data_IF_401858007892
#
_entry.id   IF_401858007892
#
_cell.length_a   1.000
_cell.length_b   1.000
_cell.length_c   1.000
_cell.angle_alpha   90.00
_cell.angle_beta   90.00
_cell.angle_gamma   90.00
#
_symmetry.space_group_name_H-M   'P 1'
#
loop_
_entity.id
_entity.type
_entity.pdbx_description
1 polymer ?
#
# COMPACT_ATOMS: atom_id res chain seq x y z
N UNK A 1 4.18 -7.75 -9.27
CA UNK A 1 3.49 -7.37 -7.51
C UNK A 1 2.37 -6.55 -7.52
N UNK A 2 1.09 -7.07 -7.55
CA UNK A 2 0.29 -5.93 -7.81
C UNK A 2 0.45 -5.12 -6.10
N UNK A 3 -0.40 -3.57 -6.19
CA UNK A 3 -0.05 -2.94 -5.38
C UNK A 3 -0.54 -3.74 -3.78
N UNK A 4 -1.40 -4.17 -3.74
CA UNK A 4 -2.00 -4.82 -2.26
C UNK A 4 -0.56 -6.16 -2.15
N UNK A 5 -0.43 -7.23 -2.66
CA UNK A 5 1.21 -7.75 -2.30
C UNK A 5 1.88 -6.54 -1.81
N UNK A 6 2.70 -5.37 -2.44
CA UNK A 6 3.82 -4.25 -1.53
C UNK A 6 2.89 -4.44 -0.64
N UNK A 7 1.84 -4.12 0.00
CA UNK A 7 1.43 -3.57 1.34
C UNK A 7 1.49 -4.63 1.97
N UNK A 8 1.15 -5.75 1.65
CA UNK A 8 1.20 -7.12 2.39
C UNK A 8 3.10 -7.36 3.35
N UNK A 9 4.20 -7.01 1.76
CA UNK A 9 5.56 -7.35 1.97
C UNK A 9 5.64 -6.41 2.64
N UNK A 10 5.55 -4.80 2.56
CA UNK A 10 5.88 -4.12 3.21
C UNK A 10 5.46 -3.95 5.28
N UNK A 11 4.62 -4.55 4.90
CA UNK A 11 4.13 -4.91 6.84
C UNK A 11 4.48 -5.81 7.07
N UNK A 12 5.14 -7.04 6.47
CA UNK A 12 5.92 -7.97 7.46
C UNK A 12 6.93 -7.61 7.45
N UNK A 13 8.02 -6.82 7.02
CA UNK A 13 8.91 -6.27 7.17
C UNK A 13 8.87 -5.20 8.38
N UNK A 14 7.89 -4.28 8.33
CA UNK A 14 7.81 -3.47 9.60
C UNK A 14 7.57 -4.14 11.07
N UNK A 15 6.74 -5.60 10.76
CA UNK A 15 6.87 -6.71 11.32
C UNK A 15 8.13 -7.24 12.02
N UNK A 16 8.63 -7.82 11.29
CA UNK A 16 10.08 -8.18 11.32
C UNK A 16 10.86 -7.05 12.55
N UNK A 17 10.72 -5.65 11.63
CA UNK A 17 11.74 -5.05 12.12
C UNK A 17 11.52 -4.45 13.82
N UNK A 18 10.30 -4.65 13.79
CA UNK A 18 10.10 -4.39 15.29
C UNK A 18 10.54 -5.37 15.77
N UNK A 19 10.43 -6.46 16.02
CA UNK A 19 10.67 -8.05 16.50
C UNK A 19 12.09 -7.89 16.61
N UNK A 20 12.58 -7.38 15.88
CA UNK A 20 14.57 -7.33 16.02
C UNK A 20 15.20 -5.55 16.72
N UNK A 21 13.83 -5.01 17.46
CA UNK A 21 13.81 -3.95 17.78
C UNK A 21 14.53 -2.61 17.20
N UNK A 22 14.51 -2.79 15.99
CA UNK A 22 14.83 -1.20 15.01
C UNK A 22 14.47 -0.43 15.83
N UNK A 23 15.57 0.59 15.35
CA UNK A 23 15.44 2.39 15.51
C UNK A 23 13.97 2.81 14.97
N UNK A 24 13.23 3.93 15.38
CA UNK A 24 12.68 4.32 15.64
C UNK A 24 12.27 4.61 14.35
N UNK A 25 13.63 5.78 14.28
CA UNK A 25 13.84 5.76 12.47
C UNK A 25 13.49 4.90 11.33
N UNK A 26 13.61 4.18 11.27
CA UNK A 26 14.05 2.47 10.31
C UNK A 26 12.00 2.46 10.43
N UNK A 27 11.82 2.27 11.63
CA UNK A 27 10.53 1.66 12.15
C UNK A 27 9.80 3.51 11.14
N UNK A 28 9.60 4.20 11.39
CA UNK A 28 8.90 5.56 10.86
C UNK A 28 8.87 5.50 9.42
N UNK A 29 10.53 5.45 8.53
CA UNK A 29 10.55 5.26 7.38
C UNK A 29 9.81 3.68 6.47
N UNK A 30 9.73 2.84 6.84
CA UNK A 30 8.98 1.34 6.53
C UNK A 30 7.36 2.07 6.58
N UNK A 31 7.12 2.51 7.30
CA UNK A 31 5.57 2.86 7.90
C UNK A 31 4.95 4.23 6.72
N UNK A 32 5.92 4.76 6.12
CA UNK A 32 5.75 5.71 5.40
C UNK A 32 5.46 5.36 3.88
N UNK A 33 6.20 4.13 3.87
CA UNK A 33 6.50 3.54 2.55
C UNK A 33 5.04 2.31 2.27
N UNK A 34 4.11 2.12 3.79
CA UNK A 34 3.17 1.34 3.70
C UNK A 34 1.78 2.61 3.13
N UNK A 35 2.23 3.65 4.44
CA UNK A 35 1.14 4.72 3.88
C UNK A 35 1.18 5.03 2.51
N UNK A 36 1.86 5.45 1.98
CA UNK A 36 2.12 5.39 0.08
C UNK A 36 1.32 4.40 -0.67
N UNK A 37 1.67 2.68 -0.24
CA UNK A 37 1.25 2.08 -0.46
C UNK A 37 -0.46 1.99 -0.89
N UNK A 38 -0.84 2.22 0.18
CA UNK A 38 -2.14 2.42 0.67
C UNK A 38 -2.99 3.39 -0.29
N UNK A 39 -2.22 4.27 -0.25
CA UNK A 39 -2.66 5.68 -0.85
C UNK A 39 -2.75 5.20 -2.56
N UNK A 40 -1.38 4.23 -3.12
CA UNK A 40 -1.81 4.37 -4.58
C UNK A 40 -3.39 2.78 -4.66
N UNK A 41 -3.54 2.14 -3.64
CA UNK A 41 -3.89 1.01 -3.85
C UNK A 41 -5.70 1.71 -4.28
N UNK A 42 -5.92 2.87 -3.15
CA UNK A 42 -7.00 3.47 -3.39
C UNK A 42 -7.71 4.22 -4.77
N UNK A 43 -6.20 4.84 -5.22
CA UNK A 43 -6.18 5.91 -6.45
C UNK A 43 -6.30 4.84 -7.57
N UNK A 44 -5.68 3.68 -7.91
CA UNK A 44 -6.05 2.64 -8.60
C UNK A 44 -7.70 2.09 -8.72
N UNK A 45 -7.91 1.80 -7.78
CA UNK A 45 -9.73 1.83 -7.20
C UNK A 45 -10.63 2.33 -7.73
N UNK A 46 -10.45 3.48 -7.54
CA UNK A 46 -10.77 4.95 -8.41
C UNK A 46 -10.99 5.26 -9.45
N UNK A 47 -9.71 5.10 -10.22
CA UNK A 47 -9.44 4.82 -11.57
C UNK A 47 -10.00 3.84 -12.37
N UNK A 48 -10.61 2.48 -11.58
CA UNK A 48 -11.02 1.79 -12.42
C UNK A 48 -12.85 1.57 -12.23
N UNK A 49 -13.34 2.65 -10.97
CA UNK A 49 -14.51 2.66 -10.82
C UNK A 49 -14.93 3.89 -12.37
N UNK A 50 -14.06 4.42 -12.57
CA UNK A 50 -14.54 5.63 -13.75
C UNK A 50 -14.56 5.21 -14.88
N UNK A 51 -13.60 4.24 -15.79
CA UNK A 51 -13.77 3.47 -16.59
C UNK A 51 -14.80 2.17 -16.38
N UNK A 52 -15.76 1.65 -15.51
CA UNK A 52 -16.97 0.83 -15.20
C UNK A 52 -18.15 2.02 -15.84
N UNK A 53 -18.61 2.90 -15.68
CA UNK A 53 -19.30 4.07 -16.06
C UNK A 53 -19.87 4.67 -17.08
N UNK A 54 -18.39 4.86 -17.71
CA UNK A 54 -19.16 4.78 -19.04
C UNK A 54 -19.04 3.39 -20.21
N UNK A 55 -19.06 1.89 -19.55
CA UNK A 55 -18.93 1.48 -20.43
C UNK A 55 -20.78 0.66 -20.23
N UNK A 56 -21.39 0.88 -18.68
CA UNK A 56 -22.52 0.85 -18.67
C UNK A 56 -23.64 1.91 -19.68
N UNK A 57 -23.25 3.05 -19.80
CA UNK A 57 -23.58 4.30 -20.37
C UNK A 57 -23.68 3.98 -22.22
N UNK A 58 -23.37 2.68 -23.15
CA UNK A 58 -23.10 3.05 -24.24
C UNK A 58 -23.87 1.27 -24.11
#
# INVERSE_FOLDING_TARGET
>A
MNVKDKIKTARSILTNAVNMNMSSEILLKISQKIDKYIVEYYRKSEGQRGERDERESL
#
